data_IF_792680556950
#
_entry.id   IF_792680556950
#
_cell.length_a   1.000
_cell.length_b   1.000
_cell.length_c   1.000
_cell.angle_alpha   90.00
_cell.angle_beta   90.00
_cell.angle_gamma   90.00
#
_symmetry.space_group_name_H-M   'P 1'
#
loop_
_entity.id
_entity.type
_entity.pdbx_description
1 polymer ?
#
# COMPACT_ATOMS: atom_id res chain seq x y z
N UNK A 1 55.80 40.04 -5.05
CA UNK A 1 55.51 39.04 -5.67
C UNK A 1 55.74 37.98 -4.86
N UNK A 2 55.41 37.18 -4.87
CA UNK A 2 54.14 36.34 -4.42
C UNK A 2 53.87 36.09 -2.73
N UNK A 3 52.84 36.18 -2.32
CA UNK A 3 51.69 35.03 -1.82
C UNK A 3 51.98 33.49 -1.65
N UNK A 4 51.17 33.18 -0.13
CA UNK A 4 50.46 32.17 -0.10
C UNK A 4 49.76 32.49 1.34
N UNK A 5 48.59 32.48 1.13
CA UNK A 5 47.33 32.82 2.94
C UNK A 5 47.41 30.93 2.97
N UNK A 6 47.06 30.57 4.07
CA UNK A 6 45.90 28.83 4.50
C UNK A 6 45.28 30.06 5.46
N UNK A 7 44.08 29.64 5.95
CA UNK A 7 42.83 30.37 6.50
C UNK A 7 42.68 29.68 7.46
N UNK A 8 42.34 29.93 8.42
CA UNK A 8 41.44 29.25 9.77
C UNK A 8 40.70 27.88 9.55
N UNK A 9 41.03 26.95 10.62
CA UNK A 9 40.26 26.22 10.60
C UNK A 9 38.62 26.32 11.64
N UNK A 10 37.88 26.73 11.02
CA UNK A 10 36.25 27.18 11.73
C UNK A 10 35.64 25.47 11.86
N UNK A 11 36.01 24.96 12.86
CA UNK A 11 35.02 23.95 12.90
C UNK A 11 33.54 24.53 13.47
N UNK A 12 32.86 24.62 12.66
CA UNK A 12 31.58 24.69 12.83
C UNK A 12 30.75 23.63 12.94
N UNK A 13 30.56 22.70 14.28
CA UNK A 13 30.09 21.31 14.07
C UNK A 13 28.05 21.79 13.54
N UNK A 14 27.99 20.64 12.72
CA UNK A 14 26.63 20.87 11.21
C UNK A 14 25.77 20.05 12.73
N UNK A 15 24.98 21.17 13.28
CA UNK A 15 24.23 20.68 14.55
C UNK A 15 23.31 19.80 13.64
N UNK A 16 22.83 18.64 14.02
CA UNK A 16 21.84 17.09 13.69
C UNK A 16 20.88 17.62 14.08
N UNK A 17 19.42 17.79 13.01
CA UNK A 17 18.16 18.22 13.56
C UNK A 17 17.67 17.33 14.08
N UNK A 18 17.91 17.79 15.75
CA UNK A 18 16.70 17.00 16.49
C UNK A 18 15.46 17.59 16.59
N UNK A 19 14.68 17.05 15.83
CA UNK A 19 13.15 17.14 16.46
C UNK A 19 12.44 15.71 15.65
N UNK A 20 11.36 15.17 16.62
CA UNK A 20 10.54 14.60 16.64
C UNK A 20 9.43 15.57 16.32
N UNK A 21 9.36 15.79 14.76
CA UNK A 21 8.39 16.05 14.04
C UNK A 21 7.01 15.37 13.95
N UNK A 22 6.02 15.73 14.82
CA UNK A 22 4.69 15.05 14.22
C UNK A 22 4.26 14.70 13.15
N UNK A 23 4.42 14.02 12.42
CA UNK A 23 3.81 14.12 10.68
C UNK A 23 2.77 14.22 10.73
N UNK A 24 2.06 14.79 10.22
CA UNK A 24 0.59 15.26 10.45
C UNK A 24 -0.60 13.84 9.94
N UNK A 25 -0.93 13.94 10.25
CA UNK A 25 -1.85 12.64 10.12
C UNK A 25 -2.96 12.34 8.71
N UNK A 26 -2.82 12.05 7.63
CA UNK A 26 -3.98 11.39 6.33
C UNK A 26 -4.69 11.61 7.06
N UNK A 27 -6.33 12.51 6.25
CA UNK A 27 -7.43 11.96 6.27
C UNK A 27 -7.81 10.57 5.69
N UNK A 28 -8.28 9.83 6.49
CA UNK A 28 -8.82 8.66 5.75
C UNK A 28 -10.10 8.22 6.13
N UNK A 29 -11.08 7.97 4.82
CA UNK A 29 -12.45 8.06 4.43
C UNK A 29 -12.79 6.90 3.56
N UNK A 30 -13.65 6.25 3.75
CA UNK A 30 -14.29 5.19 2.98
C UNK A 30 -14.71 6.14 1.99
N UNK A 31 -14.36 5.58 0.76
CA UNK A 31 -14.61 6.36 -0.33
C UNK A 31 -16.31 6.52 -0.69
N UNK A 32 -16.95 7.98 -0.74
CA UNK A 32 -18.81 7.66 -1.09
C UNK A 32 -18.61 6.79 -2.61
N UNK A 33 -20.13 6.60 -2.83
CA UNK A 33 -20.03 6.48 -3.95
C UNK A 33 -20.46 7.52 -5.03
N UNK A 34 -20.48 8.57 -4.75
CA UNK A 34 -20.34 9.44 -6.06
C UNK A 34 -18.81 9.04 -6.51
N UNK A 35 -17.65 8.94 -6.19
CA UNK A 35 -16.27 8.90 -6.46
C UNK A 35 -16.61 8.23 -7.56
N UNK A 36 -17.28 6.63 -7.31
CA UNK A 36 -17.27 6.22 -8.34
C UNK A 36 -17.53 6.27 -9.79
N UNK A 37 -17.90 7.87 -9.81
CA UNK A 37 -17.98 8.44 -11.73
C UNK A 37 -17.06 9.37 -11.57
N UNK A 38 -15.88 9.98 -10.94
CA UNK A 38 -15.08 10.91 -11.09
C UNK A 38 -13.73 10.31 -11.63
N UNK A 39 -14.02 10.50 -12.96
CA UNK A 39 -13.01 10.21 -13.80
C UNK A 39 -11.65 10.22 -13.76
N UNK A 40 -11.64 11.56 -13.37
CA UNK A 40 -10.04 12.37 -13.26
C UNK A 40 -9.74 11.53 -11.73
N UNK A 41 -10.17 11.58 -10.88
CA UNK A 41 -9.99 10.55 -9.17
C UNK A 41 -9.20 9.17 -9.75
N UNK A 42 -10.13 8.79 -10.26
CA UNK A 42 -9.89 7.36 -11.12
C UNK A 42 -9.14 6.68 -11.60
N UNK A 43 -8.60 7.99 -12.98
CA UNK A 43 -7.45 7.78 -13.18
C UNK A 43 -6.45 8.09 -12.76
N UNK A 44 -6.11 8.91 -11.98
CA UNK A 44 -5.24 9.01 -10.95
C UNK A 44 -4.43 8.13 -9.92
N UNK A 45 -5.59 7.69 -9.67
CA UNK A 45 -5.69 6.56 -8.35
C UNK A 45 -4.97 5.78 -9.12
N UNK A 46 -5.98 4.73 -9.98
CA UNK A 46 -5.45 3.42 -11.01
C UNK A 46 -3.86 3.77 -11.25
N UNK A 47 -3.30 5.01 -11.93
CA UNK A 47 -2.20 5.35 -12.14
C UNK A 47 -1.19 4.79 -11.43
N UNK A 48 -1.36 5.88 -10.11
CA UNK A 48 0.09 5.52 -8.94
C UNK A 48 -0.44 4.27 -8.30
N UNK A 49 -1.37 3.54 -8.19
CA UNK A 49 -1.59 1.94 -7.86
C UNK A 49 -0.97 0.92 -8.87
N UNK A 50 -1.08 1.40 -9.63
CA UNK A 50 -0.37 0.63 -11.03
C UNK A 50 1.54 0.19 -11.04
N UNK A 51 1.63 1.98 -10.58
CA UNK A 51 3.19 2.23 -11.02
C UNK A 51 3.37 1.56 -9.47
N UNK A 52 2.84 1.74 -8.30
CA UNK A 52 3.21 1.03 -6.90
C UNK A 52 3.24 0.00 -7.37
N UNK A 53 2.65 -0.78 -7.87
CA UNK A 53 2.38 -2.12 -7.88
C UNK A 53 3.93 -2.95 -9.06
N UNK A 54 3.85 -1.84 -10.19
CA UNK A 54 4.86 -2.26 -11.04
C UNK A 54 6.40 -2.59 -10.12
N UNK A 55 6.05 -1.32 -9.17
CA UNK A 55 7.79 -0.83 -8.59
C UNK A 55 8.34 -2.33 -7.93
N UNK A 56 6.75 -2.49 -7.06
CA UNK A 56 7.02 -3.75 -5.97
C UNK A 56 6.94 -5.10 -6.75
N UNK A 57 6.64 -5.18 -7.62
CA UNK A 57 6.53 -6.48 -7.85
C UNK A 57 7.51 -6.64 -9.41
N UNK A 58 8.36 -5.86 -10.05
CA UNK A 58 9.52 -6.31 -10.85
C UNK A 58 10.19 -7.10 -10.97
N UNK A 59 10.37 -7.91 -11.41
CA UNK A 59 11.07 -9.37 -11.81
C UNK A 59 10.29 -10.24 -10.64
N UNK A 60 9.09 -10.29 -10.63
CA UNK A 60 8.18 -10.99 -9.62
C UNK A 60 6.65 -11.38 -10.23
N UNK A 61 6.47 -9.91 -11.09
CA UNK A 61 5.18 -10.42 -12.25
C UNK A 61 5.39 -9.60 -13.71
N UNK A 62 5.23 -10.32 -14.47
CA UNK A 62 5.34 -9.75 -16.11
C UNK A 62 4.68 -8.42 -15.77
N UNK A 63 4.74 -7.54 -15.53
CA UNK A 63 3.97 -6.16 -15.82
C UNK A 63 3.78 -5.46 -16.85
N UNK A 64 3.95 -6.39 -17.60
CA UNK A 64 3.51 -5.54 -19.10
C UNK A 64 2.77 -6.44 -19.68
N UNK A 65 2.49 -7.66 -19.33
CA UNK A 65 0.97 -7.79 -19.40
C UNK A 65 0.08 -8.35 -18.05
N UNK A 66 0.09 -7.28 -17.20
CA UNK A 66 -0.71 -7.57 -16.20
C UNK A 66 -0.55 -5.98 -16.04
N UNK A 67 -1.85 -5.10 -15.32
CA UNK A 67 -2.19 -4.27 -14.32
C UNK A 67 -2.63 -4.81 -13.42
N UNK A 68 -2.19 -3.68 -12.16
CA UNK A 68 -3.16 -4.36 -11.07
C UNK A 68 -4.37 -4.05 -10.58
N UNK A 69 -4.86 -2.96 -11.28
CA UNK A 69 -6.22 -2.80 -11.02
C UNK A 69 -6.39 -1.67 -12.19
N UNK A 70 -7.73 -1.66 -12.73
CA UNK A 70 -8.07 -0.90 -13.63
C UNK A 70 -9.57 0.31 -13.12
N UNK A 71 -9.81 0.86 -13.88
CA UNK A 71 -10.58 1.99 -13.35
C UNK A 71 -11.72 1.59 -13.33
N UNK A 72 -12.57 0.77 -14.20
CA UNK A 72 -13.36 -0.06 -14.22
C UNK A 72 -13.95 -0.51 -12.53
N UNK A 73 -12.43 -1.62 -12.38
CA UNK A 73 -13.00 -2.35 -10.93
C UNK A 73 -12.81 -1.59 -9.67
N UNK A 74 -11.75 -0.31 -10.05
CA UNK A 74 -11.92 0.47 -9.13
C UNK A 74 -13.15 1.08 -8.25
N UNK A 75 -13.72 1.27 -9.64
CA UNK A 75 -15.24 2.16 -9.23
C UNK A 75 -15.91 1.22 -9.02
N UNK A 76 -15.88 -0.46 -9.36
CA UNK A 76 -16.75 -1.34 -8.45
C UNK A 76 -16.42 -1.80 -6.94
N UNK A 77 -15.65 -1.61 -6.47
CA UNK A 77 -15.26 -1.54 -5.31
C UNK A 77 -15.68 -0.37 -4.77
N UNK A 78 -15.54 1.29 -5.48
CA UNK A 78 -15.92 1.94 -4.61
C UNK A 78 -17.75 1.79 -4.48
N UNK A 79 -18.19 1.45 -5.92
CA UNK A 79 -19.32 1.41 -5.10
C UNK A 79 -20.08 0.45 -4.14
N UNK A 80 -19.26 -0.41 -4.01
CA UNK A 80 -18.78 -1.18 -2.93
C UNK A 80 -18.35 -1.60 -1.71
N UNK A 81 -18.57 -0.30 -1.40
CA UNK A 81 -17.86 0.30 -0.07
C UNK A 81 -16.38 -0.16 0.21
N UNK A 82 -15.89 -0.66 -0.57
CA UNK A 82 -14.78 -1.60 -0.36
C UNK A 82 -13.66 -0.64 -0.37
N UNK A 83 -13.10 0.58 -0.82
CA UNK A 83 -12.35 1.58 -0.61
C UNK A 83 -12.02 2.59 0.30
N UNK A 84 -11.05 2.62 1.21
CA UNK A 84 -10.96 3.86 1.50
C UNK A 84 -9.67 4.53 1.26
N UNK A 85 -9.91 5.89 1.52
CA UNK A 85 -8.86 6.45 1.11
C UNK A 85 -8.30 7.78 1.79
N UNK A 86 -6.94 7.57 1.18
CA UNK A 86 -5.76 8.52 2.21
C UNK A 86 -5.58 10.05 1.69
N UNK A 87 -6.28 11.01 2.39
CA UNK A 87 -5.75 12.18 1.74
C UNK A 87 -4.97 12.93 2.78
N UNK A 88 -4.15 14.11 1.59
CA UNK A 88 -3.72 14.51 2.33
C UNK A 88 -3.96 15.12 3.67
N UNK A 89 -3.12 15.49 4.49
CA UNK A 89 -3.64 16.48 5.47
C UNK A 89 -4.14 17.35 5.44
N UNK A 90 -3.61 18.37 4.63
CA UNK A 90 -4.52 19.55 4.42
C UNK A 90 -5.51 19.99 3.55
N UNK A 91 -6.01 19.00 3.12
CA UNK A 91 -6.55 18.83 1.57
C UNK A 91 -8.47 18.66 2.48
N UNK A 92 -9.27 19.06 1.49
CA UNK A 92 -10.79 18.98 2.48
C UNK A 92 -11.11 17.68 1.31
N UNK A 93 -11.09 16.31 1.92
CA UNK A 93 -11.51 15.26 0.94
C UNK A 93 -13.40 15.67 -0.02
N UNK A 94 -13.93 16.14 0.70
CA UNK A 94 -15.37 16.44 0.47
C UNK A 94 -15.29 17.76 -1.01
N UNK A 95 -14.04 18.45 -1.26
CA UNK A 95 -13.57 18.58 -2.89
C UNK A 95 -12.87 17.93 -3.92
N UNK A 96 -12.88 16.44 -3.81
CA UNK A 96 -12.46 15.64 -4.29
C UNK A 96 -11.51 15.82 -5.19
N UNK A 97 -10.29 16.64 -4.97
CA UNK A 97 -9.49 16.83 -5.81
C UNK A 97 -8.26 15.53 -6.05
N UNK A 98 -8.25 15.13 -7.12
CA UNK A 98 -7.50 13.99 -7.51
C UNK A 98 -5.70 14.19 -6.69
N UNK A 99 -5.20 15.15 -6.98
CA UNK A 99 -4.06 15.12 -6.32
C UNK A 99 -3.69 15.03 -4.90
N UNK A 100 -4.72 15.22 -4.30
CA UNK A 100 -4.42 15.30 -2.19
C UNK A 100 -4.99 14.18 -2.34
N UNK A 101 -4.83 12.91 -3.31
CA UNK A 101 -5.40 11.54 -2.89
C UNK A 101 -3.69 10.92 -3.08
N UNK A 102 -2.81 10.36 -1.56
CA UNK A 102 -1.94 10.19 -1.17
C UNK A 102 -1.80 8.45 -0.92
N UNK A 103 -3.00 8.16 -0.81
CA UNK A 103 -2.94 6.42 -1.07
C UNK A 103 -4.32 5.47 -0.41
N UNK A 104 -4.22 4.40 -0.84
CA UNK A 104 -5.78 3.75 -0.67
C UNK A 104 -5.49 2.27 -0.11
N UNK A 105 -7.02 1.63 0.60
CA UNK A 105 -6.96 0.32 0.74
C UNK A 105 -8.04 -0.41 0.57
N UNK A 106 -8.00 -1.44 0.10
CA UNK A 106 -9.62 -2.19 0.24
C UNK A 106 -9.91 -3.22 0.79
N UNK A 107 -10.98 -2.89 1.47
CA UNK A 107 -11.23 -3.97 2.86
C UNK A 107 -12.67 -4.48 2.31
N UNK A 108 -12.97 -5.74 2.85
CA UNK A 108 -13.95 -6.73 2.53
C UNK A 108 -13.90 -7.14 3.29
N UNK A 109 -15.50 -8.09 3.61
CA UNK A 109 -15.89 -9.19 4.13
C UNK A 109 -15.85 -10.35 3.41
N UNK A 110 -15.25 -11.29 3.74
CA UNK A 110 -14.92 -13.01 2.82
C UNK A 110 -15.36 -13.73 3.71
N UNK A 111 -16.58 -13.65 4.87
CA UNK A 111 -16.91 -14.31 5.69
C UNK A 111 -17.57 -13.65 7.14
N UNK A 112 -18.51 -14.23 7.52
CA UNK A 112 -19.31 -13.91 8.68
C UNK A 112 -18.62 -13.48 9.20
N UNK A 113 -17.47 -13.87 9.94
CA UNK A 113 -16.57 -12.95 10.73
C UNK A 113 -14.63 -12.66 10.48
N UNK A 114 -14.52 -12.45 8.67
CA UNK A 114 -13.09 -12.43 8.27
C UNK A 114 -13.20 -11.44 7.54
N UNK A 115 -12.55 -10.34 7.33
CA UNK A 115 -12.16 -9.35 6.12
C UNK A 115 -11.30 -9.50 5.76
N UNK A 116 -10.98 -9.54 4.43
CA UNK A 116 -9.78 -8.96 3.53
C UNK A 116 -8.83 -8.21 3.20
N UNK A 117 -8.22 -7.86 3.33
CA UNK A 117 -7.43 -6.81 2.91
C UNK A 117 -6.41 -6.69 1.24
N UNK A 118 -6.87 -5.74 0.87
CA UNK A 118 -6.33 -5.85 -0.79
C UNK A 118 -5.58 -4.27 -0.93
N UNK A 119 -5.28 -3.91 -2.34
CA UNK A 119 -4.79 -2.70 -2.71
C UNK A 119 -4.41 -1.56 -1.70
N UNK A 120 -3.48 -2.26 -0.62
CA UNK A 120 -2.50 -1.41 0.11
C UNK A 120 -1.71 -0.44 -0.44
N UNK A 121 -1.18 0.74 -0.82
CA UNK A 121 -0.74 1.25 -1.15
C UNK A 121 -0.73 2.92 -0.75
N UNK A 122 0.67 3.94 -1.32
CA UNK A 122 0.56 4.91 -1.17
C UNK A 122 1.31 5.40 -2.42
N UNK A 123 1.43 6.60 -2.62
CA UNK A 123 2.38 7.11 -3.25
C UNK A 123 3.50 7.33 -2.98
N UNK A 124 3.99 6.67 -4.25
CA UNK A 124 5.66 6.70 -4.19
C UNK A 124 6.66 7.99 -3.42
N UNK A 125 6.10 8.73 -3.94
CA UNK A 125 6.65 9.88 -3.01
C UNK A 125 6.52 10.19 -1.44
N UNK A 126 5.60 9.50 -0.81
CA UNK A 126 5.17 9.30 0.23
C UNK A 126 5.53 8.05 1.08
N UNK A 127 6.59 7.33 0.47
CA UNK A 127 7.29 6.10 1.40
C UNK A 127 8.02 6.65 2.16
N UNK A 128 7.79 5.43 3.69
CA UNK A 128 8.27 6.25 4.23
C UNK A 128 7.52 7.23 5.49
N UNK A 129 6.75 7.82 5.36
CA UNK A 129 5.87 8.88 5.87
C UNK A 129 4.69 7.71 6.50
N UNK A 130 5.02 6.89 6.75
CA UNK A 130 3.40 6.24 8.08
C UNK A 130 2.27 5.84 6.77
N UNK A 131 1.99 6.44 6.10
CA UNK A 131 1.04 6.20 5.56
C UNK A 131 0.47 4.75 4.94
N UNK A 132 1.27 4.17 4.88
CA UNK A 132 1.00 2.80 4.74
C UNK A 132 0.52 1.90 6.22
N UNK A 133 0.95 2.69 7.76
CA UNK A 133 0.44 2.32 8.41
C UNK A 133 -0.39 2.61 8.99
N UNK A 134 -0.78 4.08 8.92
CA UNK A 134 -2.08 4.84 8.94
C UNK A 134 -3.69 3.98 8.64
N UNK A 135 -3.09 3.59 6.68
CA UNK A 135 -4.14 2.65 6.65
C UNK A 135 -4.34 1.48 6.76
N UNK A 136 -3.51 0.97 7.45
CA UNK A 136 -3.99 -0.42 8.06
C UNK A 136 -4.23 0.11 9.31
N UNK A 137 -4.16 0.47 9.82
CA UNK A 137 -4.89 0.81 11.39
C UNK A 137 -6.10 1.33 11.27
N UNK A 138 -6.29 1.99 10.70
CA UNK A 138 -7.45 2.21 9.82
C UNK A 138 -8.59 1.31 9.28
N UNK A 139 -7.64 0.11 8.34
CA UNK A 139 -8.12 -0.93 8.05
C UNK A 139 -8.64 -1.88 8.80
N UNK A 140 -8.01 -2.48 9.89
CA UNK A 140 -8.05 -3.25 11.00
C UNK A 140 -9.31 -2.56 11.78
N UNK A 141 -9.41 -1.23 12.23
CA UNK A 141 -10.90 -0.38 13.09
C UNK A 141 -11.89 -0.82 12.48
N UNK A 142 -11.60 -0.71 10.73
CA UNK A 142 -12.71 -0.72 10.11
C UNK A 142 -13.62 -2.15 10.25
N UNK A 143 -12.59 -2.77 10.10
CA UNK A 143 -12.67 -4.46 9.80
C UNK A 143 -13.44 -4.49 11.35
N UNK A 144 -13.30 -4.45 12.15
CA UNK A 144 -14.15 -4.48 13.59
C UNK A 144 -15.13 -4.19 13.37
N UNK A 145 -15.44 -2.98 13.09
CA UNK A 145 -16.65 -1.79 13.10
C UNK A 145 -17.93 -2.62 11.66
N UNK A 146 -17.36 -3.36 10.80
CA UNK A 146 -18.13 -4.13 9.96
C UNK A 146 -18.34 -5.81 10.88
N UNK A 147 -17.66 -6.07 11.91
CA UNK A 147 -18.02 -7.39 12.37
C UNK A 147 -16.88 -8.12 12.28
N UNK A 148 -16.19 -7.86 12.01
CA UNK A 148 -14.90 -9.02 11.78
C UNK A 148 -14.23 -9.07 12.85
N UNK A 149 -13.41 -10.32 12.76
CA UNK A 149 -12.81 -10.71 14.38
C UNK A 149 -11.48 -11.22 13.73
N UNK A 150 -11.17 -11.39 12.47
CA UNK A 150 -9.53 -11.66 11.59
C UNK A 150 -10.05 -10.94 10.87
N UNK A 151 -8.71 -10.24 10.35
CA UNK A 151 -8.21 -9.90 9.28
C UNK A 151 -7.23 -10.81 8.29
N UNK A 152 -7.66 -11.53 7.13
CA UNK A 152 -6.56 -11.94 6.25
C UNK A 152 -6.03 -10.66 4.93
N UNK A 153 -4.66 -11.42 4.54
CA UNK A 153 -4.05 -10.57 3.31
C UNK A 153 -3.57 -12.00 2.67
N UNK A 154 -3.28 -11.93 1.22
CA UNK A 154 -2.66 -12.93 0.86
C UNK A 154 -1.46 -12.29 -0.06
N UNK A 155 -0.19 -12.27 0.39
CA UNK A 155 1.22 -12.27 -0.69
C UNK A 155 1.37 -12.93 -1.52
N UNK A 156 1.81 -12.76 -3.06
CA UNK A 156 2.90 -13.86 -3.60
C UNK A 156 4.45 -13.21 -3.57
N UNK A 157 5.09 -15.19 -3.32
CA UNK A 157 6.19 -14.91 -3.24
C UNK A 157 7.14 -16.18 -4.18
N UNK A 158 8.42 -15.57 -3.94
CA UNK A 158 9.12 -16.15 -5.33
C UNK A 158 9.31 -17.79 -4.44
N UNK A 159 9.55 -18.56 -4.73
CA UNK A 159 9.20 -19.81 -4.53
C UNK A 159 11.44 -20.78 -5.13
N UNK A 160 12.11 -20.92 -3.61
CA UNK A 160 13.60 -21.55 -4.30
C UNK A 160 14.55 -20.03 -4.83
N UNK A 161 13.73 -18.89 -4.70
CA UNK A 161 14.95 -17.69 -5.41
C UNK A 161 14.37 -16.65 -4.65
N UNK A 162 14.91 -15.43 -4.80
CA UNK A 162 14.72 -14.17 -4.02
C UNK A 162 13.98 -12.96 -4.39
N UNK A 163 13.53 -12.22 -4.41
CA UNK A 163 12.75 -10.98 -4.29
C UNK A 163 12.88 -10.10 -3.25
N UNK A 164 14.15 -9.15 -2.70
CA UNK A 164 13.98 -8.18 -2.00
C UNK A 164 12.77 -7.76 -1.61
N UNK A 165 12.22 -6.95 -2.49
CA UNK A 165 11.14 -6.10 -1.74
C UNK A 165 10.13 -6.97 -1.11
N UNK A 166 9.85 -8.18 -2.04
CA UNK A 166 9.17 -9.33 -1.06
C UNK A 166 9.55 -9.93 0.18
N UNK A 167 10.63 -9.88 0.60
CA UNK A 167 11.35 -10.30 1.96
C UNK A 167 10.39 -8.82 3.23
N UNK A 168 10.93 -7.78 2.52
CA UNK A 168 10.70 -6.16 3.00
C UNK A 168 9.02 -6.27 3.57
N UNK A 169 8.16 -6.48 2.52
CA UNK A 169 6.68 -6.37 2.81
C UNK A 169 6.07 -8.09 3.96
N UNK A 170 6.59 -9.13 3.38
CA UNK A 170 6.36 -9.90 4.53
C UNK A 170 6.80 -9.80 5.89
N UNK A 171 8.09 -8.95 6.43
CA UNK A 171 8.10 -9.30 7.80
C UNK A 171 7.53 -7.91 8.28
N UNK A 172 7.50 -6.69 7.15
CA UNK A 172 6.52 -5.76 7.86
C UNK A 172 5.39 -6.07 8.36
N UNK A 173 4.55 -7.00 7.47
CA UNK A 173 3.33 -7.31 7.76
C UNK A 173 3.57 -8.97 9.15
N UNK A 174 4.24 -9.08 9.24
CA UNK A 174 4.56 -10.22 10.49
C UNK A 174 5.09 -9.33 11.73
N UNK A 175 5.66 -7.93 11.42
CA UNK A 175 5.67 -7.02 13.21
C UNK A 175 4.56 -6.36 13.51
N UNK A 176 3.51 -6.38 12.24
CA UNK A 176 2.46 -6.05 12.98
C UNK A 176 1.25 -7.29 13.18
N UNK A 177 1.87 -8.39 13.70
CA UNK A 177 0.65 -9.27 14.32
C UNK A 177 0.57 -10.03 13.47
N UNK A 178 0.53 -10.25 11.88
CA UNK A 178 0.08 -11.43 11.17
C UNK A 178 0.85 -12.44 11.24
N UNK A 179 0.45 -13.47 11.15
CA UNK A 179 1.09 -15.14 10.70
C UNK A 179 0.42 -15.88 9.72
N UNK A 180 1.62 -16.22 9.24
CA UNK A 180 1.70 -16.88 8.41
C UNK A 180 0.18 -18.56 8.56
N UNK A 181 -0.75 -18.70 8.18
CA UNK A 181 -1.35 -19.25 7.86
C UNK A 181 -1.38 -20.55 7.29
N UNK A 182 -1.23 -20.57 6.05
CA UNK A 182 -1.03 -21.35 4.62
C UNK A 182 -0.11 -20.99 3.50
N UNK A 183 0.80 -21.80 3.08
CA UNK A 183 1.21 -21.98 2.22
C UNK A 183 0.09 -22.44 0.72
N UNK A 184 -0.03 -21.72 -0.50
CA UNK A 184 -0.86 -22.64 -1.45
C UNK A 184 -0.22 -22.07 -2.98
N UNK A 185 -0.16 -23.28 -3.56
CA UNK A 185 -0.21 -23.32 -4.82
C UNK A 185 -0.87 -21.19 -5.75
N UNK A 186 0.39 -20.89 -6.36
CA UNK A 186 -0.54 -19.40 -6.84
C UNK A 186 -1.80 -19.71 -7.84
N UNK A 187 -1.70 -20.69 -8.58
CA UNK A 187 -3.04 -21.40 -9.43
C UNK A 187 -4.24 -21.42 -8.40
N UNK A 188 -3.56 -21.73 -7.39
CA UNK A 188 -4.90 -22.53 -6.48
C UNK A 188 -5.55 -20.89 -6.07
N UNK A 189 -4.99 -20.53 -5.65
CA UNK A 189 -5.69 -18.86 -4.88
C UNK A 189 -6.36 -18.20 -6.40
N UNK A 190 -5.02 -17.91 -7.08
CA UNK A 190 -5.18 -16.82 -8.37
C UNK A 190 -4.76 -17.69 -9.66
N UNK A 191 -5.89 -18.28 -10.67
CA UNK A 191 -5.50 -18.68 -11.51
C UNK A 191 -4.93 -18.12 -12.60
N UNK A 192 -5.15 -16.77 -12.93
CA UNK A 192 -4.87 -15.84 -13.70
C UNK A 192 -3.40 -15.41 -13.24
N UNK A 193 -3.04 -15.36 -12.06
CA UNK A 193 -1.84 -14.97 -11.71
C UNK A 193 -0.63 -15.78 -11.83
N UNK A 194 -0.34 -16.76 -12.01
CA UNK A 194 0.02 -17.72 -12.39
C UNK A 194 0.56 -18.17 -14.06
N UNK A 195 0.10 -17.38 -14.68
CA UNK A 195 0.27 -16.64 -16.17
C UNK A 195 1.01 -15.37 -16.11
N UNK A 196 1.45 -14.88 -15.40
CA UNK A 196 1.75 -13.49 -15.38
C UNK A 196 3.05 -13.80 -14.23
N UNK A 197 3.23 -14.31 -13.76
CA UNK A 197 4.49 -14.49 -12.53
C UNK A 197 6.02 -14.75 -13.31
N UNK A 198 6.79 -14.45 -13.21
CA UNK A 198 8.28 -14.83 -13.37
C UNK A 198 8.95 -16.00 -12.46
N UNK A 199 8.65 -17.18 -13.04
CA UNK A 199 9.55 -18.17 -12.20
C UNK A 199 8.62 -19.28 -11.23
N UNK A 200 8.88 -19.92 -10.56
CA UNK A 200 8.37 -20.57 -9.53
C UNK A 200 7.62 -19.70 -8.34
N UNK A 201 6.53 -19.51 -7.81
CA UNK A 201 6.14 -18.79 -7.03
C UNK A 201 5.12 -19.27 -6.52
N UNK A 202 4.53 -19.16 -5.30
CA UNK A 202 3.49 -18.99 -3.93
C UNK A 202 3.02 -18.45 -3.43
N UNK A 203 1.32 -18.67 -3.19
CA UNK A 203 0.92 -17.56 -2.32
C UNK A 203 0.98 -18.25 -0.85
N UNK A 204 1.41 -17.09 -0.21
CA UNK A 204 1.14 -17.21 1.50
C UNK A 204 -0.10 -16.10 1.81
N UNK A 205 -0.57 -17.32 2.85
CA UNK A 205 -2.07 -16.74 3.47
C UNK A 205 -1.39 -16.08 4.85
N UNK A 206 -1.73 -14.99 5.60
CA UNK A 206 -1.69 -14.46 6.12
C UNK A 206 -3.13 -13.99 7.10
N UNK A 207 -2.97 -14.17 8.65
CA UNK A 207 -3.91 -13.78 9.27
C UNK A 207 -3.78 -13.26 10.82
N UNK A 208 -4.39 -12.29 11.40
CA UNK A 208 -4.45 -11.67 12.19
C UNK A 208 -5.98 -11.69 13.26
N UNK A 209 -5.62 -11.61 14.58
CA UNK A 209 -6.94 -10.96 15.27
C UNK A 209 -7.04 -9.81 15.36
N UNK A 210 -8.11 -9.72 15.04
CA UNK A 210 -8.19 -7.94 15.09
C UNK A 210 -8.57 -7.22 16.78
#
# INVERSE_FOLDING_TARGET
MPSIEVVQSLTGATQSPNKSQILPKAKIIVASPSLANNSALLEYMTSFINRSYHSNYDGLVDTKKHIRTSASELSQKILSGQIAIAWKPSSDPDKEIAEDVIGCVSIELVGPSMAGLGLLTCHLEHRGTRIGQQLMEFAEDWAKRLGAEEMQLEILVPDGWEHEENHRVVRWYERRGYKLLRVAETAEIIEWLATVVVGPTKMRIYRKKL
#
